data_IF_034149282123
#
_entry.id   IF_034149282123
#
_cell.length_a   1.000
_cell.length_b   1.000
_cell.length_c   1.000
_cell.angle_alpha   90.00
_cell.angle_beta   90.00
_cell.angle_gamma   90.00
#
_symmetry.space_group_name_H-M   'P 1'
#
loop_
_entity.id
_entity.type
_entity.pdbx_description
1 polymer ?
#
# COMPACT_ATOMS: atom_id res chain seq x y z
N UNK A 1 -7.83 -5.88 0.90
CA UNK A 1 -6.83 -6.87 -0.36
C UNK A 1 -6.07 -5.68 -1.21
N UNK A 2 -5.20 -6.56 -1.99
CA UNK A 2 -4.25 -5.80 -3.10
C UNK A 2 -4.19 -6.96 -4.51
N UNK A 3 -3.85 -6.45 -5.19
CA UNK A 3 -3.92 -7.48 -6.79
C UNK A 3 -2.73 -6.53 -7.19
N UNK A 4 -1.85 -7.79 -7.23
CA UNK A 4 -0.67 -7.67 -8.02
C UNK A 4 -1.13 -7.77 -9.22
N UNK A 5 -0.08 -6.94 -10.46
CA UNK A 5 -0.29 -7.65 -11.52
C UNK A 5 1.60 -7.95 -12.24
N UNK A 6 2.04 -9.07 -12.30
CA UNK A 6 3.55 -9.21 -12.88
C UNK A 6 3.61 -10.16 -13.99
N UNK A 7 4.06 -8.91 -15.14
CA UNK A 7 4.02 -10.36 -16.29
C UNK A 7 2.69 -10.55 -16.88
N UNK A 8 1.52 -9.57 -16.73
CA UNK A 8 0.29 -10.35 -16.94
C UNK A 8 -0.12 -11.16 -16.29
N UNK A 9 0.68 -11.67 -14.93
CA UNK A 9 -0.13 -12.57 -14.17
C UNK A 9 -0.49 -11.61 -13.17
N UNK A 10 -1.68 -11.72 -12.99
CA UNK A 10 -2.51 -11.32 -11.60
C UNK A 10 -2.24 -12.26 -10.29
N UNK A 11 -1.76 -11.77 -9.17
CA UNK A 11 -1.95 -12.20 -8.14
C UNK A 11 -2.20 -11.56 -6.96
N UNK A 12 -3.63 -11.96 -6.39
CA UNK A 12 -4.42 -11.51 -4.91
C UNK A 12 -4.21 -11.93 -3.87
N UNK A 13 -4.02 -11.16 -3.48
CA UNK A 13 -3.25 -10.84 -1.64
C UNK A 13 -4.57 -10.05 -0.92
N UNK A 14 -5.08 -11.34 -0.49
CA UNK A 14 -6.22 -10.53 0.77
C UNK A 14 -5.82 -11.34 1.89
N UNK A 15 -5.39 -10.43 3.34
CA UNK A 15 -5.08 -10.57 4.70
C UNK A 15 -6.21 -9.69 5.29
N UNK A 16 -6.78 -10.11 6.42
CA UNK A 16 -7.64 -10.33 7.14
C UNK A 16 -7.04 -10.36 9.02
N UNK A 17 -6.37 -9.08 9.87
CA UNK A 17 -6.11 -9.25 10.71
C UNK A 17 -6.99 -8.53 11.73
N UNK A 18 -7.54 -9.46 12.83
CA UNK A 18 -8.24 -8.70 14.34
C UNK A 18 -7.38 -7.54 14.48
N UNK A 19 -7.94 -6.43 14.82
CA UNK A 19 -7.18 -5.10 15.38
C UNK A 19 -6.33 -4.61 14.30
N UNK A 20 -6.95 -4.84 13.39
CA UNK A 20 -6.37 -3.57 12.26
C UNK A 20 -6.94 -2.46 12.47
N UNK A 21 -6.30 -1.18 11.55
CA UNK A 21 -7.48 -0.39 10.72
C UNK A 21 -7.09 -0.36 8.96
N UNK A 22 -7.87 0.10 8.86
CA UNK A 22 -7.59 0.11 7.06
C UNK A 22 -6.43 0.71 6.39
N UNK A 23 -5.85 1.90 7.03
CA UNK A 23 -4.65 2.33 6.66
C UNK A 23 -3.30 1.55 6.68
N UNK A 24 -3.76 0.27 8.16
CA UNK A 24 -2.85 -0.44 7.97
C UNK A 24 -3.27 -1.95 7.23
N UNK A 25 -4.12 -2.11 7.11
CA UNK A 25 -4.59 -3.13 5.71
C UNK A 25 -4.57 -2.87 4.28
N UNK A 26 -4.40 -1.57 3.84
CA UNK A 26 -3.69 -1.16 2.75
C UNK A 26 -2.32 -1.25 2.98
N UNK A 27 -1.57 -0.70 3.75
CA UNK A 27 0.31 -0.73 3.67
C UNK A 27 0.94 -1.85 3.63
N UNK A 28 -0.19 -2.87 4.16
CA UNK A 28 0.41 -4.42 4.40
C UNK A 28 0.35 -5.35 3.33
N UNK A 29 -1.23 -4.45 2.19
CA UNK A 29 -1.36 -4.90 1.17
C UNK A 29 -0.07 -5.03 0.32
N UNK A 30 -0.09 -3.74 -0.09
CA UNK A 30 1.11 -3.27 -0.90
C UNK A 30 2.49 -3.62 0.13
N UNK A 31 2.68 -3.93 1.12
CA UNK A 31 4.21 -4.62 0.99
C UNK A 31 4.33 -6.40 0.86
N UNK A 32 3.31 -6.65 1.40
CA UNK A 32 3.14 -8.12 0.65
C UNK A 32 3.49 -8.36 -0.77
N UNK A 33 2.92 -7.66 -1.76
CA UNK A 33 2.41 -7.26 -2.80
C UNK A 33 3.93 -6.77 -3.59
N UNK A 34 5.06 -5.89 -2.66
CA UNK A 34 6.40 -5.82 -3.17
C UNK A 34 7.15 -7.28 -2.70
N UNK A 35 7.33 -7.71 -1.71
CA UNK A 35 7.68 -9.07 -0.91
C UNK A 35 8.07 -9.74 -2.06
N UNK A 36 6.70 -9.88 -2.86
CA UNK A 36 6.70 -11.10 -3.85
C UNK A 36 7.62 -11.11 -5.07
N UNK A 37 8.38 -9.62 -4.79
CA UNK A 37 8.90 -9.25 -6.29
C UNK A 37 10.22 -9.17 -6.03
N UNK A 38 11.13 -10.03 -6.69
CA UNK A 38 12.55 -10.96 -5.99
C UNK A 38 13.73 -9.91 -6.91
N UNK A 39 13.32 -9.12 -7.98
CA UNK A 39 14.50 -8.68 -8.97
C UNK A 39 14.03 -7.06 -8.45
N UNK A 40 15.25 -6.36 -8.99
CA UNK A 40 14.85 -4.79 -9.36
C UNK A 40 13.94 -4.59 -10.59
N UNK A 41 12.68 -4.07 -10.61
CA UNK A 41 11.98 -3.66 -11.36
C UNK A 41 11.12 -2.37 -11.50
N UNK A 42 10.19 -2.34 -12.72
CA UNK A 42 9.66 -1.30 -12.95
C UNK A 42 8.00 -1.87 -12.28
N UNK A 43 7.72 -1.02 -11.31
CA UNK A 43 6.42 -0.95 -10.87
C UNK A 43 5.50 -0.30 -10.58
N UNK A 44 4.49 -0.51 -10.98
CA UNK A 44 3.17 0.22 -10.70
C UNK A 44 1.89 0.10 -9.75
N UNK A 45 2.03 0.69 -8.94
CA UNK A 45 1.26 0.60 -7.86
C UNK A 45 -0.21 1.37 -7.85
N UNK A 46 -1.45 0.94 -8.06
CA UNK A 46 -2.85 1.17 -8.07
C UNK A 46 -3.39 1.20 -6.52
N UNK A 47 -3.44 2.58 -5.90
CA UNK A 47 -4.33 2.80 -4.89
C UNK A 47 -5.77 3.51 -4.71
N UNK A 48 -6.56 3.89 -4.32
CA UNK A 48 -7.55 4.72 -4.03
C UNK A 48 -7.08 5.19 -2.42
N UNK A 49 -6.12 4.32 -1.75
CA UNK A 49 -5.92 5.18 -0.07
C UNK A 49 -5.34 6.38 -0.47
N UNK A 50 -5.82 7.45 -0.26
CA UNK A 50 -5.68 8.96 0.22
C UNK A 50 -4.24 8.57 0.72
N UNK A 51 -4.37 8.19 1.67
CA UNK A 51 -3.12 7.72 2.75
C UNK A 51 -1.81 7.81 2.09
N UNK A 52 -1.89 6.27 1.46
CA UNK A 52 -0.62 6.27 0.76
C UNK A 52 -0.03 7.18 -0.32
N UNK A 53 -1.46 7.32 -1.74
CA UNK A 53 -0.73 8.26 -2.23
C UNK A 53 -0.58 9.48 -1.78
N UNK A 54 -0.52 9.98 -0.51
CA UNK A 54 -1.00 11.67 -0.24
C UNK A 54 0.77 11.46 0.08
N UNK A 55 0.75 10.19 0.70
CA UNK A 55 2.31 10.18 1.03
C UNK A 55 3.63 10.26 0.21
N UNK A 56 3.36 9.48 -0.91
CA UNK A 56 4.18 9.96 -2.37
C UNK A 56 4.16 11.07 -2.85
N UNK A 57 3.40 11.49 -3.02
CA UNK A 57 2.58 12.60 -4.10
C UNK A 57 2.69 14.12 -3.61
N UNK A 58 2.50 14.22 -2.15
CA UNK A 58 2.72 15.52 -1.64
C UNK A 58 4.12 15.14 -0.33
N UNK A 59 4.97 14.19 -0.91
CA UNK A 59 6.41 14.31 -0.44
C UNK A 59 6.41 14.73 1.30
N UNK A 60 5.50 13.66 2.03
CA UNK A 60 5.21 13.33 3.24
C UNK A 60 6.14 12.17 4.02
N UNK A 61 6.92 11.41 3.27
CA UNK A 61 8.04 10.60 3.38
C UNK A 61 8.93 11.18 3.60
N UNK A 62 9.31 12.29 2.65
CA UNK A 62 10.79 13.20 2.41
C UNK A 62 10.59 13.99 3.95
N UNK A 63 9.58 14.97 4.25
CA UNK A 63 9.31 15.48 5.61
C UNK A 63 9.47 14.80 6.82
N UNK A 64 9.04 13.59 7.12
CA UNK A 64 8.96 12.82 7.90
C UNK A 64 10.16 11.93 7.88
N UNK A 65 10.98 11.59 7.17
CA UNK A 65 12.42 11.32 7.59
C UNK A 65 13.53 12.40 8.34
N UNK A 66 12.77 13.39 7.12
CA UNK A 66 14.06 14.82 7.91
C UNK A 66 13.20 15.14 9.19
N UNK A 67 12.34 15.15 10.07
CA UNK A 67 12.15 15.63 11.39
C UNK A 67 11.88 13.67 12.31
N UNK A 68 12.75 13.03 11.59
CA UNK A 68 12.87 11.55 12.60
C UNK A 68 11.68 11.21 12.99
N UNK A 69 11.12 10.49 11.60
CA UNK A 69 9.21 9.95 11.76
C UNK A 69 8.45 10.89 12.81
N UNK A 70 8.67 11.71 12.94
CA UNK A 70 7.66 12.85 13.62
C UNK A 70 6.56 13.65 12.45
N UNK A 71 5.71 13.68 12.82
CA UNK A 71 4.15 14.66 12.13
C UNK A 71 4.72 15.96 12.81
N UNK A 72 4.39 17.38 12.18
CA UNK A 72 4.41 18.44 12.25
C UNK A 72 4.13 18.91 13.73
N UNK A 73 2.87 18.18 14.17
CA UNK A 73 2.07 18.55 15.42
C UNK A 73 3.33 17.77 16.50
N UNK A 74 4.40 16.96 15.88
CA UNK A 74 5.76 16.43 17.06
C UNK A 74 5.18 15.14 17.68
N UNK A 75 3.95 14.65 16.80
CA UNK A 75 3.59 13.17 17.32
C UNK A 75 4.31 12.41 16.43
N UNK A 76 4.56 10.54 16.78
CA UNK A 76 5.26 9.74 15.87
C UNK A 76 4.27 9.73 14.91
N UNK A 77 4.87 9.60 13.78
CA UNK A 77 3.90 8.84 12.51
C UNK A 77 3.41 7.92 13.23
N UNK A 78 1.66 7.55 12.26
CA UNK A 78 1.05 6.45 12.78
C UNK A 78 1.81 5.23 11.85
N UNK A 79 1.82 4.38 11.94
CA UNK A 79 1.99 2.96 11.39
C UNK A 79 3.55 3.59 10.71
N UNK A 80 4.72 4.20 11.01
CA UNK A 80 6.08 3.89 10.70
C UNK A 80 6.66 2.71 10.18
N UNK A 81 6.23 1.79 11.48
CA UNK A 81 7.28 0.64 11.27
C UNK A 81 6.78 0.11 9.71
N UNK A 82 5.53 0.14 9.16
CA UNK A 82 4.90 -0.27 7.95
C UNK A 82 5.57 0.39 6.73
N UNK A 83 6.21 1.90 7.29
CA UNK A 83 6.40 2.83 5.92
C UNK A 83 7.31 2.46 5.80
N UNK A 84 8.52 2.35 7.10
CA UNK A 84 10.22 2.10 6.96
C UNK A 84 10.49 0.88 6.39
N UNK A 85 9.23 -0.32 6.58
CA UNK A 85 9.46 -1.86 5.80
C UNK A 85 9.04 -1.28 4.33
N UNK A 86 7.74 -0.72 3.91
CA UNK A 86 7.08 -0.22 2.64
C UNK A 86 8.75 0.81 1.69
N UNK A 87 9.58 1.95 2.34
CA UNK A 87 10.45 2.08 2.06
C UNK A 87 11.51 1.43 1.85
N UNK A 88 11.88 0.72 2.48
CA UNK A 88 12.98 -0.31 2.19
C UNK A 88 12.84 -1.54 0.88
N UNK A 89 11.71 -1.59 0.70
CA UNK A 89 11.11 -2.57 -0.41
C UNK A 89 10.95 -1.75 -1.45
N UNK A 90 10.70 -0.99 -2.04
CA UNK A 90 10.26 -0.35 -2.87
C UNK A 90 11.77 0.57 -2.92
N UNK A 91 13.12 0.97 -2.40
CA UNK A 91 14.15 1.00 -2.76
C UNK A 91 14.75 1.04 -4.11
N UNK A 92 14.96 -0.73 -4.62
CA UNK A 92 15.59 -1.48 -5.39
C UNK A 92 14.72 -1.26 -6.85
N UNK A 93 13.45 -0.61 -6.48
CA UNK A 93 12.81 -0.87 -7.79
C UNK A 93 12.34 0.65 -8.30
N UNK A 94 11.56 0.72 -9.36
CA UNK A 94 11.33 2.16 -9.90
C UNK A 94 9.70 2.08 -9.83
N UNK A 95 9.04 2.66 -8.60
CA UNK A 95 7.67 2.54 -8.19
C UNK A 95 7.41 3.44 -9.33
N UNK A 96 5.93 3.08 -9.50
CA UNK A 96 4.89 4.41 -9.76
C UNK A 96 3.85 4.39 -9.47
N UNK A 97 3.61 5.76 -8.72
CA UNK A 97 2.20 5.51 -7.89
C UNK A 97 1.44 6.27 -8.70
N UNK A 98 -0.17 5.57 -8.73
CA UNK A 98 -1.63 5.82 -9.66
C UNK A 98 -2.43 5.87 -8.80
N UNK A 99 -3.29 6.97 -8.28
CA UNK A 99 -4.02 7.33 -7.64
C UNK A 99 -5.44 6.38 -8.37
N UNK A 100 -5.69 5.80 -8.24
CA UNK A 100 -7.51 5.06 -8.41
C UNK A 100 -8.58 5.61 -8.02
N UNK A 101 -9.44 5.83 -8.44
CA UNK A 101 -11.32 6.61 -7.65
C UNK A 101 -11.68 5.47 -7.02
N UNK A 102 -11.43 5.42 -5.33
CA UNK A 102 -12.35 4.94 -5.14
C UNK A 102 -13.71 4.75 -5.02
N UNK A 103 -14.62 3.72 -5.22
CA UNK A 103 -16.05 3.41 -6.29
C UNK A 103 -16.05 4.36 -7.40
N UNK A 104 -16.20 4.02 -7.97
CA UNK A 104 -16.98 3.55 -9.55
C UNK A 104 -16.29 2.69 -10.08
N UNK A 105 -17.10 1.98 -10.58
CA UNK A 105 -16.37 0.86 -12.25
C UNK A 105 -15.62 0.66 -12.23
N UNK A 106 -14.23 0.23 -11.60
CA UNK A 106 -12.78 -0.07 -11.87
C UNK A 106 -13.50 -1.95 -11.30
N UNK A 107 -13.08 -2.98 -12.22
CA UNK A 107 -13.30 -4.50 -12.12
C UNK A 107 -12.62 -4.94 -11.20
N UNK A 108 -11.18 -4.44 -10.91
CA UNK A 108 -10.45 -4.37 -10.20
C UNK A 108 -10.75 -4.08 -8.69
N UNK A 109 -11.51 -3.06 -7.95
CA UNK A 109 -11.65 -2.99 -7.18
C UNK A 109 -12.93 -3.92 -6.60
N UNK A 110 -13.81 -3.60 -7.74
CA UNK A 110 -14.76 -4.92 -7.14
C UNK A 110 -14.24 -6.45 -6.99
N UNK A 111 -13.49 -6.96 -7.76
CA UNK A 111 -12.98 -8.13 -7.46
C UNK A 111 -11.96 -7.92 -6.06
N UNK A 112 -11.26 -6.80 -5.79
CA UNK A 112 -10.61 -6.60 -4.62
C UNK A 112 -11.26 -6.33 -3.24
N UNK A 113 -13.01 -5.95 -3.09
CA UNK A 113 -14.09 -5.91 -2.51
C UNK A 113 -14.59 -7.83 -2.37
N UNK A 114 -14.94 -8.24 -3.18
CA UNK A 114 -15.13 -9.43 -3.00
C UNK A 114 -13.89 -10.38 -2.62
N UNK A 115 -12.91 -10.24 -2.69
CA UNK A 115 -12.38 -11.40 -1.84
C UNK A 115 -11.86 -10.97 -0.65
N UNK A 116 -11.80 -9.57 -0.46
CA UNK A 116 -11.99 -8.87 1.43
C UNK A 116 -12.91 -9.38 1.98
N UNK A 117 -14.27 -9.25 1.79
CA UNK A 117 -15.48 -10.01 1.91
C UNK A 117 -15.33 -11.13 2.48
N UNK A 118 -14.66 -12.02 1.61
CA UNK A 118 -14.89 -13.83 1.86
C UNK A 118 -13.12 -13.88 3.18
N UNK A 119 -12.72 -12.83 3.23
CA UNK A 119 -11.52 -13.56 3.69
C UNK A 119 -11.70 -12.86 5.26
N UNK A 120 -13.14 -12.90 5.65
CA UNK A 120 -13.24 -12.46 7.37
C UNK A 120 -14.12 -13.89 7.76
N UNK A 121 -13.25 -14.69 8.71
CA UNK A 121 -13.88 -15.63 8.79
C UNK A 121 -14.88 -15.16 10.21
N UNK A 122 -15.88 -15.60 10.57
CA UNK A 122 -17.29 -15.83 11.73
C UNK A 122 -16.60 -15.72 12.76
#
# INVERSE_FOLDING_TARGET
AAILIIDGKEQEFAGGQRNTTNNQMELMGVIQGLQAIKNPSKIRIHSDSAYIINAFIQNWIKTWLANGWKTATKHPVKNQNLWQELLRLIQPHQVEWVKVKGHSGNKYNERCDKLAVAAIPY
#
